data_IF_053833679383
#
_entry.id   IF_053833679383
#
_cell.length_a   1.000
_cell.length_b   1.000
_cell.length_c   1.000
_cell.angle_alpha   90.00
_cell.angle_beta   90.00
_cell.angle_gamma   90.00
#
_symmetry.space_group_name_H-M   'P 1'
#
loop_
_entity.id
_entity.type
_entity.pdbx_description
1 polymer ?
#
# COMPACT_ATOMS: atom_id res chain seq x y z
N UNK A 1 -36.67 36.24 -100.86
CA UNK A 1 -37.14 37.31 -99.99
C UNK A 1 -38.04 36.36 -98.58
N UNK A 2 -38.03 36.62 -97.93
CA UNK A 2 -36.50 36.77 -97.09
C UNK A 2 -35.88 35.67 -96.00
N UNK A 3 -34.81 36.62 -95.38
CA UNK A 3 -33.82 36.23 -94.82
C UNK A 3 -33.98 36.94 -93.26
N UNK A 4 -33.77 35.47 -91.96
CA UNK A 4 -33.39 36.48 -91.05
C UNK A 4 -32.38 34.71 -90.33
N UNK A 5 -31.29 34.77 -89.51
CA UNK A 5 -30.90 33.42 -89.27
C UNK A 5 -31.03 33.77 -87.57
N UNK A 6 -30.70 32.54 -86.81
CA UNK A 6 -30.01 32.32 -85.74
C UNK A 6 -30.02 30.83 -84.88
N UNK A 7 -28.33 30.52 -85.20
CA UNK A 7 -27.23 30.85 -84.29
C UNK A 7 -27.56 29.22 -83.33
N UNK A 8 -27.19 28.10 -83.21
CA UNK A 8 -26.45 27.65 -82.44
C UNK A 8 -25.56 28.25 -81.23
N UNK A 9 -26.08 27.77 -80.07
CA UNK A 9 -25.39 27.66 -78.88
C UNK A 9 -25.84 26.20 -78.12
N UNK A 10 -25.28 25.08 -78.04
CA UNK A 10 -25.36 23.95 -77.08
C UNK A 10 -24.95 24.42 -76.00
N UNK A 11 -26.24 25.02 -74.80
CA UNK A 11 -25.82 25.12 -73.22
C UNK A 11 -25.37 23.38 -73.30
N UNK A 12 -24.27 23.19 -72.64
CA UNK A 12 -23.96 21.68 -71.59
C UNK A 12 -25.14 21.95 -70.21
N UNK A 13 -25.86 20.68 -70.08
CA UNK A 13 -26.33 20.59 -68.85
C UNK A 13 -25.41 20.86 -67.26
N UNK A 14 -25.65 22.27 -66.95
CA UNK A 14 -24.93 22.40 -65.57
C UNK A 14 -25.84 21.88 -64.71
N UNK A 15 -24.70 19.87 -64.40
CA UNK A 15 -25.34 18.84 -62.95
C UNK A 15 -25.45 19.75 -61.74
N UNK A 16 -26.26 20.68 -61.32
CA UNK A 16 -26.71 21.18 -60.69
C UNK A 16 -26.78 19.80 -58.85
N UNK A 17 -25.71 19.67 -58.76
CA UNK A 17 -25.83 18.67 -57.64
C UNK A 17 -26.63 19.25 -56.50
N UNK A 18 -28.11 18.91 -56.51
CA UNK A 18 -28.94 19.37 -55.54
C UNK A 18 -28.72 18.06 -54.31
N UNK A 19 -27.50 18.91 -53.30
CA UNK A 19 -27.65 17.66 -51.92
C UNK A 19 -29.11 18.37 -51.32
N UNK A 20 -29.49 17.04 -51.44
CA UNK A 20 -31.00 16.42 -50.87
C UNK A 20 -31.04 16.51 -49.30
N UNK A 21 -30.93 18.05 -49.09
CA UNK A 21 -30.81 18.20 -46.99
C UNK A 21 -32.58 17.76 -46.95
N UNK A 22 -33.18 17.31 -47.48
CA UNK A 22 -34.64 16.38 -47.16
C UNK A 22 -34.01 15.90 -45.82
N UNK A 23 -33.44 15.24 -45.77
CA UNK A 23 -33.12 14.12 -44.63
C UNK A 23 -32.64 14.73 -43.16
N UNK A 24 -31.85 15.90 -43.42
CA UNK A 24 -31.20 17.16 -42.26
C UNK A 24 -32.45 17.26 -41.84
N UNK A 25 -33.90 17.83 -42.29
CA UNK A 25 -34.55 18.22 -41.41
C UNK A 25 -35.77 17.33 -40.93
N UNK A 26 -35.85 15.99 -41.11
CA UNK A 26 -36.54 15.00 -40.80
C UNK A 26 -36.14 14.92 -39.12
N UNK A 27 -37.40 15.41 -38.10
CA UNK A 27 -37.32 15.35 -36.83
C UNK A 27 -36.68 13.91 -36.24
N UNK A 28 -36.86 12.96 -36.96
CA UNK A 28 -36.21 11.56 -36.93
C UNK A 28 -34.79 11.36 -36.87
N UNK A 29 -34.32 11.72 -37.53
CA UNK A 29 -33.06 12.12 -38.07
C UNK A 29 -32.22 12.51 -36.62
N UNK A 30 -32.49 14.17 -36.30
CA UNK A 30 -31.61 14.57 -34.77
C UNK A 30 -32.01 13.79 -33.99
N UNK A 31 -33.62 13.56 -33.29
CA UNK A 31 -33.79 12.76 -32.50
C UNK A 31 -32.94 11.23 -32.47
N UNK A 32 -32.69 10.74 -32.75
CA UNK A 32 -31.98 9.11 -33.63
C UNK A 32 -30.26 9.58 -33.06
N UNK A 33 -29.74 10.94 -33.73
CA UNK A 33 -28.39 11.52 -33.53
C UNK A 33 -28.54 11.72 -32.01
N UNK A 34 -29.57 12.45 -31.48
CA UNK A 34 -29.20 12.95 -29.90
C UNK A 34 -29.34 11.40 -29.23
N UNK A 35 -30.20 10.28 -29.54
CA UNK A 35 -30.00 9.63 -28.40
C UNK A 35 -28.73 8.75 -29.08
N UNK A 36 -28.08 8.72 -30.00
CA UNK A 36 -26.80 7.90 -30.87
C UNK A 36 -25.78 9.21 -29.73
N UNK A 37 -25.52 10.47 -29.56
CA UNK A 37 -24.65 10.59 -28.47
C UNK A 37 -24.77 10.90 -27.17
N UNK A 38 -26.35 10.88 -26.65
CA UNK A 38 -26.38 9.99 -25.30
C UNK A 38 -25.92 8.89 -25.33
N UNK A 39 -26.28 7.67 -26.14
CA UNK A 39 -25.45 6.28 -25.63
C UNK A 39 -24.17 6.17 -25.68
N UNK A 40 -23.28 7.18 -26.51
CA UNK A 40 -22.08 7.00 -26.47
C UNK A 40 -21.46 7.59 -25.65
N UNK A 41 -22.12 8.45 -25.09
CA UNK A 41 -21.54 9.54 -23.68
C UNK A 41 -22.33 8.27 -22.88
N UNK A 42 -22.97 7.64 -22.19
CA UNK A 42 -23.51 6.84 -21.38
C UNK A 42 -22.78 5.95 -21.35
N UNK A 43 -22.14 5.40 -22.58
CA UNK A 43 -21.30 4.03 -22.77
C UNK A 43 -19.37 4.04 -21.96
N UNK A 44 -19.29 5.72 -22.40
CA UNK A 44 -18.15 6.43 -21.98
C UNK A 44 -18.03 6.37 -20.38
N UNK A 45 -19.04 6.98 -19.81
CA UNK A 45 -19.42 7.09 -18.76
C UNK A 45 -19.39 5.61 -17.56
N UNK A 46 -20.38 4.55 -18.20
CA UNK A 46 -20.14 3.32 -17.46
C UNK A 46 -18.95 2.83 -17.19
N UNK A 47 -18.12 2.12 -18.56
CA UNK A 47 -17.00 1.87 -19.14
C UNK A 47 -15.81 2.34 -17.58
N UNK A 48 -16.04 3.82 -17.77
CA UNK A 48 -14.51 5.05 -16.88
C UNK A 48 -15.15 4.83 -15.87
N UNK A 49 -16.76 4.76 -14.92
CA UNK A 49 -16.85 4.36 -14.11
C UNK A 49 -16.19 2.90 -13.19
N UNK A 50 -16.42 1.63 -14.18
CA UNK A 50 -15.95 0.73 -13.58
C UNK A 50 -14.69 0.43 -13.54
N UNK A 51 -13.64 1.19 -14.63
CA UNK A 51 -12.45 0.92 -14.30
C UNK A 51 -11.72 1.86 -13.11
N UNK A 52 -12.31 3.08 -13.02
CA UNK A 52 -12.11 3.56 -11.85
C UNK A 52 -12.62 2.71 -10.63
N UNK A 53 -13.81 1.90 -10.09
CA UNK A 53 -13.82 1.12 -9.20
C UNK A 53 -12.37 0.04 -8.90
N UNK A 54 -12.44 -0.60 -10.12
CA UNK A 54 -11.52 -1.07 -10.42
C UNK A 54 -10.11 -0.76 -9.74
N UNK A 55 -9.67 0.36 -10.32
CA UNK A 55 -8.63 0.29 -9.81
C UNK A 55 -8.71 1.65 -8.15
N UNK A 56 -9.24 1.81 -8.17
CA UNK A 56 -9.75 1.62 -6.45
C UNK A 56 -9.34 0.71 -5.55
N UNK A 57 -10.40 -0.22 -5.91
CA UNK A 57 -10.25 -1.44 -5.47
C UNK A 57 -8.71 -2.14 -5.33
N UNK A 58 -7.98 -2.03 -6.33
CA UNK A 58 -6.29 -2.58 -6.90
C UNK A 58 -5.50 -1.73 -6.03
N UNK A 59 -5.76 -0.36 -5.70
CA UNK A 59 -4.82 0.30 -5.08
C UNK A 59 -4.85 0.04 -3.34
N UNK A 60 -6.26 0.05 -3.08
CA UNK A 60 -6.36 -0.50 -1.41
C UNK A 60 -5.84 -1.80 -1.20
N UNK A 61 -6.24 -3.06 -1.99
CA UNK A 61 -5.33 -4.32 -2.12
C UNK A 61 -3.97 -4.46 -2.06
N UNK A 62 -3.55 -3.51 -2.94
CA UNK A 62 -1.94 -3.75 -2.88
C UNK A 62 -1.58 -2.83 -1.99
N UNK A 63 -1.89 -1.88 -1.34
CA UNK A 63 -2.07 -0.90 0.06
C UNK A 63 -1.82 -1.59 1.01
N UNK A 64 -2.81 -2.69 1.46
CA UNK A 64 -2.90 -3.99 2.39
C UNK A 64 -1.77 -5.02 2.22
N UNK A 65 -1.94 -5.12 0.99
CA UNK A 65 -0.50 -6.16 0.74
C UNK A 65 0.47 -6.03 2.05
N UNK A 66 1.00 -4.42 1.07
CA UNK A 66 2.36 -4.20 1.41
C UNK A 66 2.33 -3.66 3.03
N UNK A 67 1.06 -3.33 3.85
CA UNK A 67 1.11 -3.58 5.13
C UNK A 67 0.80 -4.97 5.64
N UNK A 68 0.58 -5.41 5.13
CA UNK A 68 0.80 -7.04 5.65
C UNK A 68 2.22 -7.52 5.49
N UNK A 69 2.81 -7.46 4.70
CA UNK A 69 4.53 -7.78 5.00
C UNK A 69 5.38 -6.62 5.64
N UNK A 70 4.96 -5.12 5.44
CA UNK A 70 5.48 -4.42 6.14
C UNK A 70 5.31 -5.08 7.96
N UNK A 71 4.25 -5.27 8.49
CA UNK A 71 3.74 -5.80 9.66
C UNK A 71 4.13 -7.04 10.19
N UNK A 72 4.50 -8.03 9.39
CA UNK A 72 4.81 -9.47 9.34
C UNK A 72 6.43 -9.29 9.63
N UNK A 73 7.15 -8.77 8.58
CA UNK A 73 8.26 -8.40 8.88
C UNK A 73 8.88 -7.53 10.00
N UNK A 74 8.10 -6.76 10.59
CA UNK A 74 8.39 -7.06 12.09
C UNK A 74 8.48 -7.86 13.01
N UNK A 75 7.32 -7.82 13.23
CA UNK A 75 7.08 -9.17 13.62
C UNK A 75 8.20 -9.87 14.00
N UNK A 76 8.04 -10.27 12.54
CA UNK A 76 9.65 -11.44 12.69
C UNK A 76 11.04 -11.08 13.54
N UNK A 77 11.05 -9.53 12.84
CA UNK A 77 12.13 -8.51 13.54
C UNK A 77 12.25 -8.75 15.36
N UNK A 78 11.10 -8.28 16.23
CA UNK A 78 10.98 -8.02 17.34
C UNK A 78 11.36 -9.13 17.74
N UNK A 79 10.58 -10.83 17.27
CA UNK A 79 10.46 -11.83 18.00
C UNK A 79 12.03 -12.32 17.89
N UNK A 80 12.30 -12.07 16.65
CA UNK A 80 14.02 -12.72 16.70
C UNK A 80 14.96 -11.89 18.00
N UNK A 81 15.04 -10.53 17.98
CA UNK A 81 15.23 -9.51 18.96
C UNK A 81 14.82 -9.72 20.14
N UNK A 82 13.77 -10.52 20.71
CA UNK A 82 13.39 -10.94 21.95
C UNK A 82 14.19 -12.29 22.39
N UNK A 83 14.60 -13.01 21.01
CA UNK A 83 15.10 -14.01 21.36
C UNK A 83 16.73 -13.71 21.76
N UNK A 84 17.49 -12.56 20.94
CA UNK A 84 18.38 -12.27 21.28
C UNK A 84 18.60 -11.67 22.47
N UNK A 85 17.90 -10.37 22.86
CA UNK A 85 17.95 -10.50 24.32
C UNK A 85 18.05 -10.99 25.51
N UNK A 86 17.13 -11.96 25.34
CA UNK A 86 17.18 -13.21 26.20
C UNK A 86 18.26 -14.15 26.39
N UNK A 87 18.59 -14.60 25.46
CA UNK A 87 20.15 -14.65 25.39
C UNK A 87 21.04 -14.06 26.47
N UNK A 88 21.17 -13.13 25.51
CA UNK A 88 21.88 -11.44 26.10
C UNK A 88 22.14 -12.20 27.96
N UNK A 89 20.95 -11.76 28.05
CA UNK A 89 20.55 -11.62 29.49
C UNK A 89 20.93 -13.03 30.39
N UNK A 90 20.89 -14.17 29.76
CA UNK A 90 21.09 -15.29 30.26
C UNK A 90 22.28 -15.64 30.38
N UNK A 91 23.40 -15.39 29.27
CA UNK A 91 24.52 -15.53 29.12
C UNK A 91 25.43 -14.03 30.55
N UNK A 92 24.84 -13.19 30.43
CA UNK A 92 25.21 -11.90 31.62
C UNK A 92 25.00 -12.83 33.14
N UNK A 93 23.89 -13.46 33.16
CA UNK A 93 23.68 -14.12 34.76
C UNK A 93 24.50 -14.79 35.25
N UNK A 94 24.64 -15.75 34.21
CA UNK A 94 25.52 -17.20 34.29
C UNK A 94 27.03 -16.49 34.55
N UNK A 95 27.41 -16.48 33.17
CA UNK A 95 29.33 -16.77 32.92
C UNK A 95 29.66 -15.54 33.79
N UNK A 96 29.01 -14.30 33.67
CA UNK A 96 29.21 -12.77 34.21
C UNK A 96 31.27 -12.20 33.53
N UNK A 97 30.88 -11.97 32.48
CA UNK A 97 32.01 -12.31 31.81
C UNK A 97 33.01 -11.00 32.23
N UNK A 98 34.18 -11.33 32.00
CA UNK A 98 35.13 -9.91 32.24
C UNK A 98 34.88 -8.51 31.68
N UNK A 99 34.58 -8.76 30.64
CA UNK A 99 34.63 -7.75 29.20
C UNK A 99 33.15 -7.92 29.21
N UNK A 100 31.80 -7.36 29.22
CA UNK A 100 30.66 -7.39 28.90
C UNK A 100 30.16 -6.75 27.68
N UNK A 101 31.08 -5.75 27.37
CA UNK A 101 30.92 -5.46 25.92
C UNK A 101 30.91 -6.15 25.03
N UNK A 102 32.27 -7.37 25.14
CA UNK A 102 32.50 -8.77 24.44
C UNK A 102 31.20 -9.13 23.60
N UNK A 103 30.18 -9.54 24.57
CA UNK A 103 28.75 -9.86 24.43
C UNK A 103 27.67 -9.45 24.01
N UNK A 104 28.06 -8.18 23.63
CA UNK A 104 26.94 -7.00 23.26
C UNK A 104 25.38 -7.77 22.56
N UNK A 105 24.60 -7.30 22.37
CA UNK A 105 23.47 -8.20 21.85
C UNK A 105 23.05 -7.62 20.46
N UNK A 106 23.35 -8.41 19.67
CA UNK A 106 23.10 -8.29 17.83
C UNK A 106 22.00 -7.51 17.62
N UNK A 107 20.79 -6.77 18.21
CA UNK A 107 19.49 -6.83 17.36
C UNK A 107 19.35 -6.47 15.91
N UNK A 108 18.63 -7.04 15.32
CA UNK A 108 18.46 -6.49 14.06
C UNK A 108 17.35 -5.34 14.09
N UNK A 109 17.66 -4.43 13.13
CA UNK A 109 16.40 -3.08 13.02
C UNK A 109 16.56 -2.43 11.80
N UNK A 110 16.67 -3.35 10.87
CA UNK A 110 16.15 -3.32 9.04
C UNK A 110 15.22 -2.74 8.93
N UNK A 111 14.05 -4.02 9.58
CA UNK A 111 12.61 -3.30 9.52
C UNK A 111 12.35 -1.62 9.95
N UNK A 112 12.92 -1.72 11.44
CA UNK A 112 12.24 -1.14 12.20
C UNK A 112 12.96 0.61 11.67
N UNK A 113 13.97 0.66 10.77
CA UNK A 113 14.77 1.61 10.43
C UNK A 113 14.48 2.12 8.99
N UNK A 114 13.78 0.81 7.75
CA UNK A 114 12.91 1.20 6.59
C UNK A 114 11.61 1.54 6.96
N UNK A 115 10.82 1.46 8.22
CA UNK A 115 9.63 1.53 8.25
C UNK A 115 9.42 3.34 8.21
N UNK A 116 10.61 3.93 8.68
CA UNK A 116 10.23 5.78 8.51
C UNK A 116 10.18 6.21 7.09
N UNK A 117 10.73 5.60 5.80
CA UNK A 117 10.47 5.57 4.47
C UNK A 117 9.32 5.07 3.74
N UNK A 118 8.49 4.17 4.58
CA UNK A 118 7.94 3.30 4.08
C UNK A 118 6.30 4.41 4.03
N UNK A 119 5.40 4.91 3.15
CA UNK A 119 4.30 5.79 3.45
C UNK A 119 3.22 4.54 4.18
N UNK A 120 3.20 3.37 4.18
CA UNK A 120 2.34 2.13 4.62
C UNK A 120 2.68 2.11 6.64
N UNK A 121 3.71 2.78 6.65
CA UNK A 121 4.31 2.56 8.06
C UNK A 121 3.16 3.31 9.23
N UNK A 122 2.58 4.35 8.50
CA UNK A 122 1.25 5.25 9.35
C UNK A 122 0.10 5.02 9.19
N UNK A 123 -0.33 3.42 8.62
CA UNK A 123 -0.90 2.90 8.43
C UNK A 123 -1.19 1.97 9.52
N UNK A 124 0.07 1.01 9.84
CA UNK A 124 0.23 0.56 11.92
C UNK A 124 -0.21 1.04 12.89
N UNK A 125 -1.36 0.56 13.28
CA UNK A 125 -1.61 0.92 14.45
C UNK A 125 -0.60 1.99 15.88
N UNK A 126 -0.81 2.90 15.81
CA UNK A 126 0.20 3.69 16.42
C UNK A 126 0.54 3.63 17.98
N UNK A 127 -0.34 2.60 18.60
CA UNK A 127 0.39 1.96 19.40
C UNK A 127 1.32 0.84 19.54
N UNK A 128 1.09 0.01 18.40
CA UNK A 128 2.10 -0.82 18.56
C UNK A 128 3.75 -0.14 17.65
N UNK A 129 3.52 0.86 17.04
CA UNK A 129 4.77 1.54 16.53
C UNK A 129 5.84 2.23 17.85
N UNK A 130 4.30 2.89 18.93
CA UNK A 130 5.24 3.16 20.27
C UNK A 130 5.47 1.83 20.63
N UNK A 131 5.43 1.06 21.02
CA UNK A 131 5.43 -0.27 21.93
C UNK A 131 6.97 -0.92 21.66
N UNK A 132 6.92 -0.73 19.72
CA UNK A 132 8.25 -1.25 19.28
C UNK A 132 9.40 -0.18 19.68
N UNK A 133 9.23 1.04 19.21
CA UNK A 133 9.99 2.19 19.67
C UNK A 133 10.42 2.42 21.01
N UNK A 134 9.88 1.88 21.94
CA UNK A 134 9.96 2.32 23.05
C UNK A 134 10.75 0.71 23.74
N UNK A 135 10.24 -0.33 23.24
CA UNK A 135 11.29 -1.60 23.09
C UNK A 135 12.84 -1.70 22.55
N UNK A 136 13.19 -0.50 21.61
CA UNK A 136 14.22 -0.44 20.95
C UNK A 136 15.24 0.79 22.34
N UNK A 137 14.04 1.57 22.29
CA UNK A 137 14.91 2.61 23.38
C UNK A 137 15.33 1.87 24.62
N UNK A 138 14.75 0.93 25.21
CA UNK A 138 14.80 0.46 26.50
C UNK A 138 15.79 -0.73 26.07
N UNK A 139 15.85 -1.48 25.76
CA UNK A 139 16.54 -2.46 25.48
C UNK A 139 17.80 -1.39 25.27
N UNK A 140 18.19 -1.01 24.51
CA UNK A 140 19.17 -0.25 24.05
C UNK A 140 20.15 0.27 25.55
N UNK A 141 19.19 1.48 25.94
CA UNK A 141 19.79 1.86 27.66
C UNK A 141 20.20 0.85 28.63
N UNK A 142 19.13 -0.18 28.98
CA UNK A 142 19.51 -1.37 29.67
C UNK A 142 21.05 -2.04 29.53
N UNK A 143 21.10 -2.44 28.09
CA UNK A 143 22.34 -2.82 27.47
C UNK A 143 23.51 -1.82 27.44
N UNK A 144 23.53 -0.33 27.43
CA UNK A 144 24.87 0.45 27.42
C UNK A 144 24.86 0.60 29.05
N UNK A 145 23.76 0.51 30.32
CA UNK A 145 23.96 0.82 31.68
C UNK A 145 24.09 -0.76 32.38
N UNK A 146 23.88 -1.82 31.87
CA UNK A 146 24.54 -2.75 31.97
C UNK A 146 26.17 -2.94 31.43
N UNK A 147 26.86 -2.49 30.22
CA UNK A 147 28.37 -2.05 30.18
C UNK A 147 29.13 -1.40 30.40
N UNK A 148 28.51 -0.10 30.98
CA UNK A 148 29.31 0.58 31.76
C UNK A 148 29.50 0.49 33.24
N UNK A 149 28.78 -0.56 33.69
CA UNK A 149 28.71 -0.90 34.91
C UNK A 149 27.38 -0.46 36.06
N UNK A 150 26.67 0.52 35.51
CA UNK A 150 26.09 1.25 36.44
C UNK A 150 24.87 0.32 36.85
N UNK A 151 24.60 -1.08 36.33
CA UNK A 151 23.65 -1.98 36.32
C UNK A 151 25.03 -3.05 36.20
N UNK A 152 24.63 -3.82 37.90
CA UNK A 152 24.62 -5.31 38.16
C UNK A 152 24.14 -6.33 37.18
N UNK A 153 25.09 -7.45 36.54
CA UNK A 153 24.73 -8.09 35.44
C UNK A 153 23.20 -8.73 35.72
N UNK A 154 23.09 -9.33 36.82
CA UNK A 154 21.91 -9.99 37.48
C UNK A 154 20.61 -8.71 37.49
N UNK A 155 20.55 -7.49 37.87
CA UNK A 155 19.81 -6.31 38.02
C UNK A 155 19.36 -5.88 35.96
N UNK A 156 20.31 -5.70 35.59
CA UNK A 156 20.21 -5.53 34.15
C UNK A 156 19.63 -6.74 32.86
N UNK A 157 19.88 -7.88 33.47
CA UNK A 157 19.24 -9.15 32.91
C UNK A 157 18.17 -9.28 33.55
N UNK A 158 17.58 -9.14 34.39
CA UNK A 158 16.12 -8.72 34.92
C UNK A 158 15.38 -8.33 34.10
N UNK A 159 16.02 -6.81 33.94
CA UNK A 159 14.93 -5.53 33.22
C UNK A 159 14.86 -5.88 31.80
N UNK A 160 15.84 -6.70 31.28
CA UNK A 160 15.85 -7.23 29.39
C UNK A 160 14.94 -8.15 29.74
N UNK A 161 14.74 -9.36 30.51
CA UNK A 161 13.77 -10.56 30.41
C UNK A 161 12.25 -9.31 30.83
N UNK A 162 11.95 -8.89 31.64
CA UNK A 162 11.26 -7.93 32.41
C UNK A 162 9.86 -7.26 30.93
N UNK A 163 11.48 -6.99 30.15
CA UNK A 163 10.59 -5.88 28.98
C UNK A 163 10.34 -7.16 27.73
N UNK A 164 11.31 -7.90 27.52
CA UNK A 164 10.60 -9.02 26.50
C UNK A 164 9.70 -9.93 26.81
N UNK A 165 8.69 -10.06 27.97
CA UNK A 165 7.62 -10.63 28.49
C UNK A 165 7.04 -9.67 28.19
N UNK A 166 7.09 -8.30 28.46
CA UNK A 166 6.08 -7.37 28.16
C UNK A 166 5.77 -7.27 26.42
N UNK A 167 7.05 -7.34 26.11
CA UNK A 167 6.41 -7.35 24.54
C UNK A 167 5.80 -8.70 23.87
N UNK A 168 6.68 -9.96 24.53
CA UNK A 168 5.67 -11.40 24.03
C UNK A 168 4.27 -10.98 24.66
N UNK A 169 4.20 -10.85 25.68
CA UNK A 169 2.60 -11.29 26.16
C UNK A 169 1.51 -9.92 25.70
N UNK A 170 1.99 -8.36 25.04
CA UNK A 170 1.31 -7.51 24.46
C UNK A 170 1.14 -7.54 23.20
N UNK A 171 2.62 -6.71 22.67
CA UNK A 171 2.54 -6.74 21.60
C UNK A 171 2.87 -7.27 20.18
N UNK A 172 3.36 -8.36 20.61
CA UNK A 172 3.90 -9.37 19.28
C UNK A 172 2.46 -9.83 19.65
N UNK A 173 1.38 -10.40 20.22
CA UNK A 173 0.05 -10.75 19.91
C UNK A 173 -0.37 -9.36 19.14
N UNK A 174 -0.66 -8.71 19.76
CA UNK A 174 -1.29 -7.46 19.06
C UNK A 174 -0.74 -7.30 17.22
N UNK A 175 0.31 -7.43 17.64
CA UNK A 175 1.02 -7.38 16.01
C UNK A 175 0.38 -8.43 15.13
N UNK A 176 0.29 -9.29 15.69
CA UNK A 176 0.19 -10.80 15.09
C UNK A 176 -1.17 -10.76 14.69
N UNK A 177 -2.31 -10.56 15.40
CA UNK A 177 -3.60 -10.35 15.38
C UNK A 177 -3.98 -9.22 13.99
N UNK A 178 -3.37 -8.01 14.32
CA UNK A 178 -3.54 -7.51 13.35
C UNK A 178 -2.69 -7.40 12.04
N UNK A 179 -1.99 -8.15 11.50
CA UNK A 179 -1.09 -8.33 10.13
C UNK A 179 -2.32 -10.06 9.82
N UNK A 180 -2.50 -10.65 10.72
CA UNK A 180 -3.56 -12.27 10.02
C UNK A 180 -5.03 -11.28 9.46
N UNK A 181 -5.61 -10.03 10.48
CA UNK A 181 -6.66 -9.53 10.23
C UNK A 181 -6.68 -9.20 8.33
N UNK A 182 -5.14 -8.16 8.32
CA UNK A 182 -4.85 -8.21 7.29
C UNK A 182 -5.15 -8.75 5.95
N UNK A 183 -4.02 -10.53 6.47
CA UNK A 183 -3.77 -11.49 5.61
C UNK A 183 -5.46 -12.14 5.38
N UNK A 184 -6.96 -12.41 6.24
CA UNK A 184 -7.62 -13.02 6.47
C UNK A 184 -8.36 -11.79 4.64
N UNK A 185 -8.70 -10.74 5.00
CA UNK A 185 -9.14 -9.75 4.37
C UNK A 185 -8.45 -9.96 2.83
N UNK A 186 -7.53 -9.66 2.54
CA UNK A 186 -6.88 -10.45 1.27
C UNK A 186 -7.15 -11.45 1.14
N UNK A 187 -6.60 -12.60 1.65
CA UNK A 187 -7.31 -14.17 0.95
C UNK A 187 -8.82 -13.77 0.67
N UNK A 188 -9.79 -13.04 1.49
CA UNK A 188 -11.32 -13.21 1.02
C UNK A 188 -11.37 -12.26 -0.21
N UNK A 189 -10.62 -11.74 -0.67
CA UNK A 189 -10.31 -11.03 -2.49
C UNK A 189 -9.43 -11.56 -3.06
N UNK A 190 -9.21 -12.71 -3.07
CA UNK A 190 -8.59 -13.98 -3.64
C UNK A 190 -6.89 -13.48 -3.74
N UNK A 191 -6.88 -12.81 -3.22
CA UNK A 191 -5.18 -12.80 -3.05
C UNK A 191 -4.22 -13.60 -2.24
N UNK A 192 -3.08 -14.19 -3.37
CA UNK A 192 -2.81 -15.29 -2.37
C UNK A 192 -1.09 -14.34 -1.68
N UNK A 193 -1.26 -15.13 -0.12
CA UNK A 193 -0.01 -14.17 0.29
C UNK A 193 1.37 -15.15 0.20
N UNK A 194 2.40 -14.95 0.37
CA UNK A 194 4.00 -15.98 0.34
C UNK A 194 4.08 -16.07 1.67
#
# INVERSE_FOLDING_TARGET
>A
MDMTPYSNASEAPKRNIKLDNTELIKTSFWVSQIFMIIATVVGVYLAAQEGLSQAIKFDNLSNMQNNYHLRHALYDELSDNVEVLNAYAEKIRTEAPYDIKSVHPNMATFVWENMRYSANTLETPSKILSDARRFYLTSANVVEKIESKFYGPRFGATQLVELTEELTKSTLPALKANYESLAAELRANDISLD
#
